data_IF_413403974101
#
_entry.id   IF_413403974101
#
_cell.length_a   1.000
_cell.length_b   1.000
_cell.length_c   1.000
_cell.angle_alpha   90.00
_cell.angle_beta   90.00
_cell.angle_gamma   90.00
#
_symmetry.space_group_name_H-M   'P 1'
#
loop_
_entity.id
_entity.type
_entity.pdbx_description
1 polymer ?
#
# COMPACT_ATOMS: atom_id res chain seq x y z
N UNK A 1 35.74 5.85 -13.53
CA UNK A 1 34.70 4.62 -13.07
C UNK A 1 33.85 4.89 -14.16
N UNK A 2 33.98 3.71 -15.25
CA UNK A 2 33.45 3.74 -16.73
C UNK A 2 31.96 3.89 -17.03
N UNK A 3 31.98 4.95 -17.94
CA UNK A 3 30.86 5.77 -18.60
C UNK A 3 30.05 4.60 -19.40
N UNK A 4 29.48 3.35 -19.07
CA UNK A 4 28.73 2.37 -19.61
C UNK A 4 27.52 3.36 -20.23
N UNK A 5 27.46 2.99 -21.40
CA UNK A 5 26.16 3.94 -21.80
C UNK A 5 24.51 3.44 -21.43
N UNK A 6 24.27 4.27 -20.40
CA UNK A 6 22.81 4.37 -19.32
C UNK A 6 21.88 4.03 -20.71
N UNK A 7 21.05 2.48 -20.40
CA UNK A 7 20.22 1.50 -21.29
C UNK A 7 18.97 2.95 -21.34
N UNK A 8 18.60 3.50 -22.46
CA UNK A 8 17.48 4.80 -22.56
C UNK A 8 15.87 3.79 -22.27
N UNK A 9 15.71 3.71 -21.15
CA UNK A 9 14.66 2.71 -20.95
C UNK A 9 13.56 3.60 -21.15
N UNK A 10 13.35 5.16 -20.83
CA UNK A 10 12.47 5.69 -21.48
C UNK A 10 12.06 6.39 -22.87
N UNK A 11 12.76 6.17 -23.58
CA UNK A 11 13.41 6.63 -25.15
C UNK A 11 13.18 5.60 -26.14
N UNK A 12 12.85 4.10 -25.55
CA UNK A 12 12.43 3.05 -26.17
C UNK A 12 10.78 3.08 -26.82
N UNK A 13 10.54 2.45 -27.93
CA UNK A 13 9.21 2.34 -28.27
C UNK A 13 8.43 2.02 -27.35
N UNK A 14 6.97 2.46 -27.84
CA UNK A 14 5.87 1.96 -26.53
C UNK A 14 5.88 0.74 -26.38
N UNK A 15 5.59 -0.20 -27.56
CA UNK A 15 5.58 -1.67 -27.10
C UNK A 15 6.93 -2.44 -27.22
N UNK A 16 8.00 -2.33 -26.96
CA UNK A 16 9.19 -2.69 -26.59
C UNK A 16 9.13 -2.02 -24.78
N UNK A 17 8.73 -0.72 -24.19
CA UNK A 17 8.36 -0.69 -23.12
C UNK A 17 7.23 -1.28 -22.37
N UNK A 18 6.08 -1.71 -23.02
CA UNK A 18 5.20 -2.24 -22.71
C UNK A 18 5.74 -4.00 -22.78
N UNK A 19 6.19 -4.26 -23.16
CA UNK A 19 6.20 -5.81 -23.27
C UNK A 19 7.81 -5.89 -21.57
N UNK A 20 8.53 -5.16 -22.08
CA UNK A 20 9.82 -5.23 -20.71
C UNK A 20 8.75 -5.04 -19.82
N UNK A 21 7.59 -4.10 -19.25
CA UNK A 21 7.18 -3.85 -18.23
C UNK A 21 6.05 -5.15 -17.60
N UNK A 22 5.35 -5.67 -18.82
CA UNK A 22 4.88 -7.20 -18.24
C UNK A 22 5.50 -8.20 -17.59
N UNK A 23 7.26 -7.94 -17.46
CA UNK A 23 7.80 -8.90 -17.03
C UNK A 23 8.44 -8.64 -15.85
N UNK A 24 8.23 -7.18 -15.38
CA UNK A 24 8.50 -6.91 -14.65
C UNK A 24 7.96 -7.45 -13.22
N UNK A 25 8.14 -7.42 -12.15
CA UNK A 25 7.56 -7.08 -10.83
C UNK A 25 6.80 -5.85 -10.38
N UNK A 26 5.88 -6.60 -9.68
CA UNK A 26 5.04 -5.29 -8.93
C UNK A 26 5.42 -4.59 -8.36
N UNK A 27 6.73 -4.96 -7.68
CA UNK A 27 7.81 -4.25 -6.73
C UNK A 27 8.44 -3.13 -7.65
N UNK A 28 9.24 -3.59 -8.92
CA UNK A 28 9.99 -3.14 -9.60
C UNK A 28 9.19 -1.68 -10.52
N UNK A 29 7.86 -2.14 -10.90
CA UNK A 29 6.62 -1.68 -11.54
C UNK A 29 6.21 0.07 -10.60
N UNK A 30 6.40 -0.45 -9.09
CA UNK A 30 5.97 0.22 -7.92
C UNK A 30 7.24 1.11 -7.88
N UNK A 31 8.97 0.82 -8.16
CA UNK A 31 9.74 1.55 -8.09
C UNK A 31 9.92 2.69 -8.97
N UNK A 32 9.61 2.05 -10.09
CA UNK A 32 9.78 2.73 -11.63
C UNK A 32 9.03 3.96 -11.95
N UNK A 33 7.50 3.68 -10.79
CA UNK A 33 6.51 4.73 -10.70
C UNK A 33 6.87 5.95 -10.40
N UNK A 34 8.13 5.51 -9.12
CA UNK A 34 8.46 6.50 -8.00
C UNK A 34 9.61 7.65 -8.49
N UNK A 35 10.20 7.30 -9.67
CA UNK A 35 11.65 7.85 -10.06
C UNK A 35 10.84 9.04 -10.23
N UNK A 36 10.42 9.54 -11.18
CA UNK A 36 9.79 10.77 -11.82
C UNK A 36 8.39 10.72 -12.36
N UNK A 37 7.75 11.73 -12.39
CA UNK A 37 6.31 12.06 -13.27
C UNK A 37 6.29 10.98 -14.38
N UNK A 38 7.08 11.45 -15.53
CA UNK A 38 7.54 10.61 -16.71
C UNK A 38 7.35 8.93 -16.44
N UNK A 39 8.29 8.39 -15.78
CA UNK A 39 7.88 7.22 -15.49
C UNK A 39 6.75 6.62 -14.91
N UNK A 40 5.92 7.20 -13.89
CA UNK A 40 4.47 7.39 -13.40
C UNK A 40 3.22 6.88 -14.85
N UNK A 41 3.30 8.18 -15.04
CA UNK A 41 2.82 8.35 -16.44
C UNK A 41 2.59 6.93 -17.23
N UNK A 42 3.64 6.90 -17.71
CA UNK A 42 4.29 5.31 -18.11
C UNK A 42 3.60 4.28 -17.83
N UNK A 43 4.04 4.12 -16.56
CA UNK A 43 3.44 2.70 -15.77
C UNK A 43 1.73 3.25 -15.70
N UNK A 44 1.49 4.03 -15.44
CA UNK A 44 -0.31 4.04 -15.46
C UNK A 44 -1.06 3.88 -16.93
N UNK A 45 -0.29 4.78 -18.56
CA UNK A 45 -0.67 4.36 -19.59
C UNK A 45 -0.88 2.30 -19.97
N UNK A 46 0.04 1.76 -19.29
CA UNK A 46 0.44 0.25 -19.42
C UNK A 46 -0.96 -1.04 -18.47
N UNK A 47 -1.54 -1.40 -18.64
CA UNK A 47 -2.08 -2.55 -17.99
C UNK A 47 -1.22 -3.30 -17.43
N UNK A 48 -1.91 -3.60 -16.40
CA UNK A 48 -1.01 -5.12 -14.88
C UNK A 48 -1.67 -6.14 -15.24
N UNK A 49 -1.84 -6.93 -15.82
CA UNK A 49 -2.18 -7.95 -16.28
C UNK A 49 -2.36 -8.70 -14.86
N UNK A 50 -3.31 -9.59 -14.07
CA UNK A 50 -3.41 -10.77 -12.89
C UNK A 50 -3.07 -9.70 -12.05
N UNK A 51 -3.17 -8.24 -11.88
CA UNK A 51 -3.44 -8.09 -10.12
C UNK A 51 -5.05 -7.90 -10.07
N UNK A 52 -5.37 -7.94 -8.96
CA UNK A 52 -7.45 -8.12 -9.04
C UNK A 52 -7.22 -6.96 -8.09
N UNK A 53 -6.97 -6.48 -7.07
CA UNK A 53 -6.79 -5.47 -5.67
C UNK A 53 -5.51 -4.74 -4.85
N UNK A 54 -5.60 -3.94 -4.53
CA UNK A 54 -4.92 -3.08 -3.35
C UNK A 54 -5.98 -3.73 -1.80
N UNK A 55 -4.79 -4.65 -1.07
CA UNK A 55 -5.32 -4.70 0.21
C UNK A 55 -4.76 -4.26 1.33
N UNK A 56 -5.34 -3.38 2.10
CA UNK A 56 -4.90 -2.85 3.52
C UNK A 56 -5.42 -3.53 4.58
N UNK A 57 -4.79 -4.09 5.27
CA UNK A 57 -4.60 -5.00 6.32
C UNK A 57 -4.52 -3.13 7.71
N UNK A 58 -5.43 -3.50 8.60
CA UNK A 58 -4.82 -1.95 10.16
C UNK A 58 -5.44 -2.74 11.28
N UNK A 59 -4.51 -3.04 11.97
CA UNK A 59 -5.14 -4.24 13.63
C UNK A 59 -3.81 -3.12 14.46
N UNK A 60 -4.07 -3.11 15.67
CA UNK A 60 -3.28 -2.96 16.49
C UNK A 60 -1.72 -3.66 16.50
N UNK A 61 -1.43 -4.92 15.92
CA UNK A 61 0.05 -4.99 15.94
C UNK A 61 0.44 -5.12 14.64
N UNK A 62 -0.44 -4.63 13.47
CA UNK A 62 0.27 -4.59 12.21
C UNK A 62 -0.40 -3.61 11.43
N UNK A 63 0.40 -3.10 10.34
CA UNK A 63 -0.35 -2.28 9.14
C UNK A 63 0.38 -2.64 7.68
N UNK A 64 -0.44 -3.20 7.13
CA UNK A 64 -0.04 -3.92 5.93
C UNK A 64 -0.82 -2.95 4.62
N UNK A 65 -0.02 -2.53 3.09
CA UNK A 65 -0.48 -2.03 2.21
C UNK A 65 -0.15 -3.56 1.19
N UNK A 66 -0.26 -3.92 0.53
CA UNK A 66 -0.40 -4.90 -0.56
C UNK A 66 -1.06 -5.00 -1.93
N UNK A 67 -0.45 -5.21 -2.72
CA UNK A 67 -0.70 -5.60 -3.87
C UNK A 67 -1.36 -7.33 -4.34
N UNK A 68 -2.40 -7.56 -4.79
CA UNK A 68 -2.99 -8.95 -4.70
C UNK A 68 -3.30 -9.42 -6.19
N UNK A 69 -2.89 -10.85 -6.08
CA UNK A 69 -3.59 -11.67 -7.42
C UNK A 69 -4.11 -13.03 -6.79
N UNK A 70 -5.29 -12.51 -6.75
CA UNK A 70 -6.18 -13.36 -6.11
C UNK A 70 -5.98 -13.32 -4.78
N UNK A 71 -5.42 -14.68 -4.33
CA UNK A 71 -5.22 -14.91 -2.71
C UNK A 71 -3.77 -14.81 -2.86
N UNK A 72 -2.76 -14.58 -3.95
CA UNK A 72 -1.22 -14.20 -4.06
C UNK A 72 -0.77 -12.78 -3.45
N UNK A 73 0.16 -12.32 -2.88
CA UNK A 73 1.04 -11.54 -2.22
C UNK A 73 1.78 -11.10 -3.43
N UNK A 74 1.23 -9.88 -4.02
CA UNK A 74 2.95 -9.67 -5.56
C UNK A 74 3.77 -8.61 -4.91
N UNK A 75 3.20 -7.82 -3.89
CA UNK A 75 4.04 -6.64 -3.06
C UNK A 75 3.58 -6.49 -1.54
N UNK A 76 4.26 -6.15 -0.95
CA UNK A 76 3.70 -6.17 0.81
C UNK A 76 4.22 -4.89 1.15
N UNK A 77 3.55 -4.19 1.63
CA UNK A 77 4.92 -2.94 2.42
C UNK A 77 4.01 -3.00 4.19
N UNK A 78 5.08 -2.88 4.86
CA UNK A 78 4.92 -2.98 6.58
C UNK A 78 4.70 -1.22 6.85
N UNK A 79 3.91 -1.09 7.68
CA UNK A 79 4.09 0.45 8.27
C UNK A 79 4.60 0.40 9.83
N UNK A 80 5.60 0.65 10.10
CA UNK A 80 5.72 0.44 11.42
C UNK A 80 5.91 2.06 12.39
N UNK A 81 4.92 1.74 13.37
CA UNK A 81 5.26 3.06 14.64
C UNK A 81 6.29 3.58 15.36
N UNK A 82 6.79 2.06 15.74
CA UNK A 82 8.00 1.73 16.51
C UNK A 82 9.27 1.83 15.85
N UNK A 83 9.79 3.13 15.68
CA UNK A 83 10.95 2.98 14.47
C UNK A 83 11.97 1.48 15.30
N UNK A 84 12.51 1.17 14.37
CA UNK A 84 13.40 0.08 13.93
C UNK A 84 14.49 0.25 14.86
N UNK A 85 14.87 -0.61 16.13
CA UNK A 85 15.25 -0.28 17.24
C UNK A 85 16.73 -1.14 17.18
N UNK A 86 16.76 -1.64 16.23
CA UNK A 86 17.95 -2.18 15.71
C UNK A 86 18.97 -1.35 14.77
N UNK A 87 19.85 -0.71 15.16
CA UNK A 87 21.20 0.12 14.77
C UNK A 87 21.25 -0.35 13.21
N UNK A 88 21.45 -1.26 13.21
CA UNK A 88 22.01 -2.66 11.96
C UNK A 88 20.61 -2.07 10.75
N UNK A 89 18.95 -2.41 11.25
CA UNK A 89 18.21 -1.85 10.81
C UNK A 89 17.97 -0.54 9.93
N UNK A 90 18.56 0.45 10.83
CA UNK A 90 18.24 1.85 10.82
C UNK A 90 19.54 2.32 9.31
N UNK A 91 21.14 1.66 9.51
CA UNK A 91 21.52 1.91 8.71
C UNK A 91 21.09 1.37 6.90
N UNK A 92 19.99 0.57 7.09
CA UNK A 92 19.88 0.20 5.30
C UNK A 92 18.53 0.43 5.05
N UNK A 93 18.31 1.54 6.14
CA UNK A 93 16.77 2.73 5.49
C UNK A 93 17.40 3.62 4.53
N UNK A 94 16.59 3.45 3.51
CA UNK A 94 16.92 4.45 2.27
C UNK A 94 15.90 5.66 2.48
N UNK A 95 16.32 7.07 2.27
CA UNK A 95 15.19 8.09 1.99
C UNK A 95 14.68 7.51 1.19
N UNK A 96 13.30 7.87 1.28
CA UNK A 96 12.33 8.00 -0.11
C UNK A 96 11.57 8.73 -0.09
N UNK A 97 10.17 9.35 -1.60
CA UNK A 97 9.23 9.84 -1.06
C UNK A 97 8.95 9.23 -1.81
N UNK A 98 7.23 9.20 -1.52
CA UNK A 98 6.05 8.67 -2.38
C UNK A 98 4.95 10.21 -2.28
N UNK A 99 5.01 10.69 -3.73
CA UNK A 99 4.04 11.99 -4.05
C UNK A 99 5.01 13.08 -2.92
N UNK A 100 4.35 13.98 -2.00
CA UNK A 100 4.90 15.09 -1.24
C UNK A 100 5.68 14.73 -0.48
N UNK A 101 5.55 13.56 0.37
CA UNK A 101 6.19 12.69 1.41
C UNK A 101 6.95 12.24 1.57
N UNK A 102 8.32 12.44 2.31
CA UNK A 102 9.29 12.03 2.75
C UNK A 102 9.21 10.90 3.94
N UNK A 103 9.52 9.68 2.98
CA UNK A 103 9.77 8.15 4.05
C UNK A 103 10.77 7.28 3.98
N UNK A 104 10.72 6.55 4.80
CA UNK A 104 12.09 5.97 5.01
C UNK A 104 12.01 4.51 4.84
N UNK A 105 12.37 3.71 3.96
CA UNK A 105 11.93 2.38 3.30
C UNK A 105 13.24 1.70 3.41
N UNK A 106 12.94 0.28 4.08
CA UNK A 106 13.66 -0.61 4.15
C UNK A 106 13.32 -1.75 3.42
N UNK A 107 14.30 -2.31 2.12
CA UNK A 107 13.66 -3.37 1.29
C UNK A 107 14.39 -4.66 1.68
N UNK A 108 13.45 -5.60 1.81
CA UNK A 108 13.91 -7.20 2.38
C UNK A 108 14.13 -7.83 0.95
N UNK A 109 14.64 -9.21 0.97
CA UNK A 109 14.26 -9.84 -0.13
C UNK A 109 13.08 -9.93 -0.68
N UNK A 110 13.28 -10.29 -1.91
CA UNK A 110 11.63 -10.61 -2.95
C UNK A 110 10.93 -9.19 -2.69
N UNK A 111 9.67 -9.37 -2.52
CA UNK A 111 8.72 -8.14 -2.24
C UNK A 111 8.13 -7.88 -1.29
N UNK A 112 8.85 -7.74 -0.40
CA UNK A 112 8.49 -7.31 0.72
C UNK A 112 9.13 -5.83 1.55
N UNK A 113 8.55 -5.09 1.91
CA UNK A 113 9.11 -3.43 2.66
C UNK A 113 8.54 -3.06 3.71
N UNK A 114 9.25 -2.39 4.19
CA UNK A 114 8.59 -1.83 5.49
C UNK A 114 9.49 0.12 5.54
N UNK A 115 7.89 0.57 6.05
CA UNK A 115 7.90 2.08 5.71
C UNK A 115 7.91 2.46 7.21
N UNK A 116 8.86 3.41 8.06
CA UNK A 116 9.09 3.69 9.15
C UNK A 116 8.26 4.92 9.13
N UNK A 117 7.20 5.07 10.26
CA UNK A 117 6.58 6.11 9.83
C UNK A 117 6.04 6.42 11.58
N UNK A 118 6.95 6.55 12.39
CA UNK A 118 6.45 7.07 13.89
C UNK A 118 5.65 7.80 14.11
N UNK A 119 5.31 8.51 14.09
CA UNK A 119 4.24 9.56 14.25
C UNK A 119 2.47 9.62 13.37
N UNK A 120 2.89 9.68 11.91
CA UNK A 120 1.82 9.90 11.22
C UNK A 120 1.39 8.14 10.08
N UNK A 121 1.07 7.01 10.72
CA UNK A 121 1.30 6.18 9.99
C UNK A 121 0.12 5.99 9.19
N UNK A 122 -1.07 6.56 8.95
CA UNK A 122 -2.42 7.11 8.76
C UNK A 122 -1.69 7.68 7.08
N UNK A 123 -1.16 8.32 7.29
CA UNK A 123 -0.32 9.57 6.49
C UNK A 123 0.45 9.04 5.72
N UNK A 124 1.16 7.99 5.78
CA UNK A 124 2.15 6.97 5.18
C UNK A 124 1.15 6.00 4.00
N UNK A 125 0.49 5.47 4.72
CA UNK A 125 -0.12 4.25 4.38
C UNK A 125 -0.92 4.95 3.20
N UNK A 126 -1.99 6.44 3.48
CA UNK A 126 -2.73 6.88 2.60
C UNK A 126 -1.79 7.50 1.05
N UNK A 127 -0.99 7.96 1.23
CA UNK A 127 -0.10 8.49 0.16
C UNK A 127 0.43 7.15 -0.59
N UNK A 128 0.53 5.90 0.03
CA UNK A 128 1.15 4.88 -0.82
C UNK A 128 0.04 4.26 -1.20
N UNK A 129 -1.16 3.96 -0.63
CA UNK A 129 -2.73 3.41 -1.28
C UNK A 129 -2.94 4.08 -2.61
N UNK A 130 -2.68 5.81 -2.66
CA UNK A 130 -3.34 6.68 -3.53
C UNK A 130 -2.35 6.55 -4.86
N UNK A 131 -1.16 6.17 -4.38
CA UNK A 131 -0.10 6.10 -5.51
C UNK A 131 -0.39 4.53 -6.11
N UNK A 132 -0.42 3.85 -5.14
CA UNK A 132 -1.23 2.46 -6.09
C UNK A 132 -2.35 2.62 -7.02
N UNK A 133 -3.25 3.48 -6.20
CA UNK A 133 -4.77 3.23 -6.79
C UNK A 133 -4.40 4.14 -8.23
N UNK A 134 -3.67 5.10 -8.16
CA UNK A 134 -3.12 6.26 -9.68
C UNK A 134 -2.38 5.05 -10.53
N UNK A 135 -1.35 4.03 -10.29
CA UNK A 135 -0.62 3.41 -11.10
C UNK A 135 -1.33 2.19 -11.67
N UNK A 136 -1.98 1.39 -10.89
CA UNK A 136 -2.59 -0.06 -11.12
C UNK A 136 -4.05 0.25 -11.59
N UNK A 137 -4.88 1.46 -11.00
CA UNK A 137 -6.18 0.90 -10.98
C UNK A 137 -7.08 0.11 -10.54
N UNK A 138 -6.58 -0.42 -9.24
CA UNK A 138 -7.50 -1.48 -8.93
C UNK A 138 -8.62 -0.92 -7.71
N UNK A 139 -9.13 -1.73 -7.57
CA UNK A 139 -10.07 -1.60 -6.57
C UNK A 139 -9.59 -2.06 -5.03
N UNK A 140 -9.96 -1.44 -3.43
CA UNK A 140 -9.52 -1.31 -2.36
C UNK A 140 -10.34 -2.78 -1.93
N UNK A 141 -9.16 -3.81 -1.47
CA UNK A 141 -9.95 -4.12 -0.06
C UNK A 141 -9.16 -3.94 1.29
N UNK A 142 -10.20 -3.67 2.28
CA UNK A 142 -10.12 -3.06 3.63
C UNK A 142 -10.13 -4.22 4.82
N UNK A 143 -9.26 -4.45 5.30
CA UNK A 143 -9.60 -5.64 6.20
C UNK A 143 -8.68 -4.38 7.72
N UNK A 144 -10.00 -4.37 8.27
CA UNK A 144 -9.95 -3.49 9.62
C UNK A 144 -10.33 -3.74 10.91
N UNK A 145 -9.17 -3.99 11.86
CA UNK A 145 -9.67 -4.12 13.28
C UNK A 145 -9.02 -2.88 14.01
N UNK A 146 -10.29 -2.35 14.37
CA UNK A 146 -10.27 -1.26 14.95
C UNK A 146 -10.30 -1.56 16.27
N UNK A 147 -10.66 -2.83 17.01
CA UNK A 147 -9.90 -2.96 18.81
C UNK A 147 -8.71 -2.70 19.28
N UNK A 148 -8.33 -2.19 19.95
CA UNK A 148 -7.05 -1.78 20.84
C UNK A 148 -6.15 -1.11 20.11
N UNK A 149 -6.60 -0.63 18.92
CA UNK A 149 -5.90 0.42 17.84
C UNK A 149 -6.19 2.00 18.68
N UNK A 150 -5.56 3.03 19.14
CA UNK A 150 -5.20 4.28 19.41
C UNK A 150 -6.03 5.09 18.97
N UNK A 151 -6.70 5.53 18.50
CA UNK A 151 -7.37 6.84 17.49
C UNK A 151 -8.00 6.07 16.38
N UNK A 152 -8.47 4.91 16.53
CA UNK A 152 -8.62 4.35 15.03
C UNK A 152 -9.51 5.15 13.94
N UNK A 153 -9.88 6.21 14.34
CA UNK A 153 -10.23 7.11 13.51
C UNK A 153 -9.83 7.87 12.41
N UNK A 154 -8.29 8.43 12.58
CA UNK A 154 -7.80 8.85 12.10
C UNK A 154 -7.78 8.22 10.72
N UNK A 155 -7.90 6.69 10.63
CA UNK A 155 -7.32 5.55 9.69
C UNK A 155 -8.68 5.42 8.51
N UNK A 156 -9.78 6.24 8.96
CA UNK A 156 -10.56 5.78 7.72
C UNK A 156 -10.93 6.89 6.52
N UNK A 157 -9.98 7.82 7.12
CA UNK A 157 -10.06 9.11 5.57
C UNK A 157 -8.85 8.39 4.68
N UNK A 158 -7.93 7.51 4.99
CA UNK A 158 -7.33 6.53 3.67
C UNK A 158 -8.43 5.64 3.15
N UNK A 159 -9.39 5.19 3.27
CA UNK A 159 -10.35 4.27 2.72
C UNK A 159 -11.76 5.13 2.70
N UNK A 160 -12.46 5.56 2.37
CA UNK A 160 -13.79 6.58 2.57
C UNK A 160 -14.70 6.27 1.80
N UNK A 161 -14.02 5.31 0.52
CA UNK A 161 -14.68 4.63 -0.84
C UNK A 161 -13.64 3.61 -0.74
N UNK A 162 -14.57 2.35 -0.38
CA UNK A 162 -13.69 0.75 -0.65
C UNK A 162 -14.33 -0.36 -1.70
N UNK A 163 -14.10 -1.16 -1.84
CA UNK A 163 -15.28 -2.31 -2.96
C UNK A 163 -15.32 -3.11 -2.05
N UNK A 164 -14.27 -3.95 -1.07
CA UNK A 164 -14.71 -4.33 0.08
C UNK A 164 -14.31 -4.19 1.82
N UNK A 165 -14.93 -3.96 2.79
CA UNK A 165 -14.89 -3.99 3.78
C UNK A 165 -15.10 -4.85 4.86
N UNK A 166 -13.74 -5.64 5.24
CA UNK A 166 -13.97 -6.87 6.39
C UNK A 166 -13.89 -5.54 7.89
N UNK A 167 -14.83 -5.71 8.76
CA UNK A 167 -14.51 -4.89 10.20
C UNK A 167 -14.19 -6.64 10.77
N UNK A 168 -13.31 -6.73 11.61
CA UNK A 168 -13.00 -7.76 12.19
C UNK A 168 -12.98 -7.06 13.85
N UNK A 169 -13.34 -7.90 15.23
CA UNK A 169 -13.00 -7.44 16.07
C UNK A 169 -13.40 -8.81 17.30
N UNK A 170 -11.67 -8.25 18.06
CA UNK A 170 -11.29 -9.23 18.50
C UNK A 170 -12.42 -9.48 19.99
N UNK A 171 -12.86 -8.24 20.53
CA UNK A 171 -14.09 -7.97 22.16
C UNK A 171 -15.28 -7.75 21.05
N UNK A 172 -16.00 -7.62 21.69
CA UNK A 172 -17.21 -6.46 21.42
C UNK A 172 -17.01 -4.85 20.74
N UNK A 173 -17.24 -4.83 19.68
CA UNK A 173 -17.68 -3.33 18.96
C UNK A 173 -18.48 -2.81 19.18
N UNK A 174 -18.82 -1.58 19.92
CA UNK A 174 -19.86 -0.88 20.32
C UNK A 174 -20.86 -0.73 19.37
N UNK A 175 -22.43 -0.52 19.39
CA UNK A 175 -22.84 -0.41 18.22
C UNK A 175 -22.92 1.66 17.39
N UNK A 176 -22.16 2.12 18.41
CA UNK A 176 -21.73 4.03 18.46
C UNK A 176 -20.32 3.35 17.51
N UNK A 177 -19.22 2.82 17.66
CA UNK A 177 -18.21 2.60 17.05
C UNK A 177 -18.67 1.85 15.16
N UNK A 178 -19.56 0.85 15.56
CA UNK A 178 -19.92 0.54 14.38
C UNK A 178 -20.72 1.58 13.41
N UNK A 179 -21.50 2.19 13.82
CA UNK A 179 -22.30 3.37 13.48
C UNK A 179 -21.43 4.35 12.82
N UNK A 180 -20.61 4.79 13.52
CA UNK A 180 -19.55 5.58 12.89
C UNK A 180 -18.40 5.41 11.84
N UNK A 181 -18.19 3.70 11.89
CA UNK A 181 -17.43 3.53 10.69
C UNK A 181 -18.52 3.28 9.15
N UNK A 182 -19.36 2.95 9.64
CA UNK A 182 -20.76 2.97 8.54
C UNK A 182 -21.15 4.17 7.83
N UNK A 183 -21.33 4.88 8.83
CA UNK A 183 -21.21 6.91 8.57
C UNK A 183 -19.83 7.53 7.64
N UNK A 184 -18.81 6.62 7.97
CA UNK A 184 -17.67 7.32 7.11
C UNK A 184 -16.75 6.32 6.04
N UNK A 185 -17.62 5.26 5.89
CA UNK A 185 -17.05 4.59 4.76
C UNK A 185 -18.08 3.98 3.78
N UNK A 186 -17.68 4.43 2.62
CA UNK A 186 -18.50 3.77 1.18
C UNK A 186 -18.15 2.22 0.84
N UNK A 187 -18.99 1.14 0.98
CA UNK A 187 -18.32 0.25 0.60
C UNK A 187 -19.24 0.17 -0.94
N UNK A 188 -18.36 -0.14 -1.92
CA UNK A 188 -19.24 -0.64 -3.51
C UNK A 188 -19.62 -2.01 -3.55
N UNK A 189 -19.17 -2.99 -2.74
CA UNK A 189 -19.50 -4.33 -3.41
C UNK A 189 -20.12 -4.88 -2.02
N UNK A 190 -19.17 -5.35 -0.94
CA UNK A 190 -19.23 -6.22 0.24
C UNK A 190 -18.58 -5.62 1.61
N UNK A 191 -19.55 -5.28 2.52
CA UNK A 191 -19.25 -5.02 4.17
C UNK A 191 -19.27 -6.23 4.42
N UNK A 192 -18.36 -7.12 5.16
CA UNK A 192 -18.86 -7.71 6.60
C UNK A 192 -18.48 -7.61 7.95
N UNK A 193 -19.38 -7.50 8.89
CA UNK A 193 -18.74 -7.21 10.54
C UNK A 193 -18.40 -8.34 11.24
N UNK A 194 -17.81 -9.21 11.78
CA UNK A 194 -17.29 -9.96 12.64
C UNK A 194 -17.67 -9.73 14.10
N UNK A 195 -18.75 -10.29 14.35
CA UNK A 195 -18.66 -10.16 16.24
C UNK A 195 -18.28 -10.94 16.79
N UNK A 196 -17.41 -11.09 17.86
CA UNK A 196 -17.19 -11.96 18.69
C UNK A 196 -18.13 -12.68 19.33
N UNK A 197 -18.81 -13.62 19.36
CA UNK A 197 -19.61 -14.54 19.84
C UNK A 197 -19.14 -15.10 20.38
N UNK A 198 -19.83 -13.92 22.23
CA UNK A 198 -19.48 -14.95 23.39
C UNK A 198 -20.88 -15.36 23.55
#
# INVERSE_FOLDING_TARGET
MSDSPSFPFLRLPFLAIQNIVHNLSCTEITELSLCSRRSKRLMQSIRHPGLTDIEITIDRLRMYVALMNGFEVCSIWSIIKTGLNDENFRKLLRDGAIGSVHIKVLKFEGSHFTIDAQQQPENAIKVLVDHLKDVFKLPLTVLFEPFGLENYRRFLPIFPVCYRLYVYSSDKISEEELQFIKDNVVVEWQAEFYKSQK
#
